data_IF_381683799081
#
_entry.id   IF_381683799081
#
_cell.length_a   1.000
_cell.length_b   1.000
_cell.length_c   1.000
_cell.angle_alpha   90.00
_cell.angle_beta   90.00
_cell.angle_gamma   90.00
#
_symmetry.space_group_name_H-M   'P 1'
#
loop_
_entity.id
_entity.type
_entity.pdbx_description
1 polymer ?
#
# COMPACT_ATOMS: atom_id res chain seq x y z
N UNK A 1 13.60 26.19 -38.84
CA UNK A 1 13.34 25.42 -39.90
C UNK A 1 14.63 24.87 -39.23
N UNK A 2 14.73 23.65 -39.35
CA UNK A 2 15.32 22.21 -39.24
C UNK A 2 14.78 21.07 -39.11
N UNK A 3 15.55 20.29 -40.39
CA UNK A 3 15.12 19.45 -41.51
C UNK A 3 15.39 17.93 -40.42
N UNK A 4 14.16 16.77 -40.91
CA UNK A 4 14.16 15.53 -40.46
C UNK A 4 15.08 14.90 -40.44
N UNK A 5 15.05 13.43 -39.43
CA UNK A 5 16.25 12.48 -39.63
C UNK A 5 15.63 11.00 -40.11
N UNK A 6 16.44 10.31 -41.14
CA UNK A 6 15.75 9.27 -41.43
C UNK A 6 15.52 8.27 -41.16
N UNK A 7 14.68 7.77 -41.23
CA UNK A 7 14.53 6.15 -40.75
C UNK A 7 15.08 5.18 -41.53
N UNK A 8 16.36 4.37 -40.40
CA UNK A 8 16.18 2.83 -40.99
C UNK A 8 15.75 1.62 -41.41
N UNK A 9 15.25 1.03 -42.67
CA UNK A 9 14.75 0.00 -42.23
C UNK A 9 15.19 -1.54 -42.43
N UNK A 10 15.89 -2.50 -42.05
CA UNK A 10 16.52 -3.23 -42.11
C UNK A 10 15.71 -4.38 -42.48
N UNK A 11 15.75 -4.74 -44.06
CA UNK A 11 15.48 -6.28 -44.63
C UNK A 11 16.40 -7.32 -43.97
N UNK A 12 14.99 -8.14 -43.57
CA UNK A 12 15.40 -9.65 -43.33
C UNK A 12 15.64 -10.36 -44.83
N UNK A 13 16.38 -10.98 -44.71
CA UNK A 13 16.63 -12.33 -45.84
C UNK A 13 15.95 -13.86 -45.59
N UNK A 14 14.99 -14.92 -45.82
CA UNK A 14 14.77 -15.60 -45.99
C UNK A 14 15.64 -16.37 -46.76
N UNK A 15 16.07 -17.75 -46.80
CA UNK A 15 15.54 -18.68 -48.14
C UNK A 15 14.78 -19.54 -47.51
N UNK A 16 14.33 -20.47 -48.66
CA UNK A 16 13.15 -21.75 -48.60
C UNK A 16 14.14 -22.72 -48.59
N UNK A 17 13.26 -23.62 -47.78
CA UNK A 17 13.57 -25.34 -48.26
C UNK A 17 12.32 -26.36 -48.13
N UNK A 18 11.53 -26.55 -49.02
CA UNK A 18 10.71 -27.72 -48.92
C UNK A 18 10.95 -29.00 -48.75
N UNK A 19 10.33 -29.72 -47.76
CA UNK A 19 10.52 -31.17 -47.93
C UNK A 19 9.14 -31.65 -47.61
N UNK A 20 8.13 -32.11 -48.54
CA UNK A 20 7.07 -32.78 -48.00
C UNK A 20 7.92 -34.60 -48.20
N UNK A 21 7.31 -34.82 -47.18
CA UNK A 21 6.99 -37.04 -46.84
C UNK A 21 6.02 -37.07 -46.08
N UNK A 22 4.64 -37.68 -46.21
CA UNK A 22 3.39 -38.68 -46.04
C UNK A 22 4.27 -39.87 -46.66
N UNK A 23 2.80 -40.85 -46.47
CA UNK A 23 2.83 -41.71 -45.67
C UNK A 23 2.96 -43.38 -45.53
N UNK A 24 2.98 -44.11 -44.81
CA UNK A 24 2.84 -45.30 -44.41
C UNK A 24 2.66 -46.13 -43.15
N UNK A 25 2.04 -47.02 -42.51
CA UNK A 25 0.24 -47.20 -43.17
C UNK A 25 0.14 -48.17 -41.98
N UNK A 26 -1.35 -48.18 -42.03
CA UNK A 26 -1.54 -49.50 -41.04
C UNK A 26 -1.26 -50.23 -39.54
N UNK A 27 -2.75 -49.88 -38.68
CA UNK A 27 -2.42 -50.91 -37.43
C UNK A 27 -3.47 -50.99 -36.98
N UNK A 28 -4.71 -51.77 -37.71
CA UNK A 28 -6.04 -51.72 -36.26
C UNK A 28 -5.57 -52.21 -34.99
N UNK A 29 -6.63 -51.75 -34.62
CA UNK A 29 -6.93 -52.28 -32.83
C UNK A 29 -8.52 -51.79 -32.47
N UNK A 30 -9.02 -52.71 -32.66
CA UNK A 30 -10.55 -53.16 -31.94
C UNK A 30 -10.91 -52.07 -31.16
N UNK A 31 -12.26 -51.45 -30.95
CA UNK A 31 -13.08 -50.45 -30.37
C UNK A 31 -13.81 -51.56 -29.24
N UNK A 32 -13.43 -51.33 -28.23
CA UNK A 32 -14.13 -51.55 -27.11
C UNK A 32 -15.19 -50.26 -26.29
N UNK A 33 -16.47 -50.72 -26.45
CA UNK A 33 -17.04 -49.69 -25.83
C UNK A 33 -16.68 -49.47 -24.53
N UNK A 34 -16.33 -48.21 -24.33
CA UNK A 34 -16.44 -47.32 -22.74
C UNK A 34 -17.24 -46.33 -22.71
N UNK A 35 -18.22 -46.22 -21.62
CA UNK A 35 -18.88 -45.59 -21.15
C UNK A 35 -18.29 -43.90 -21.12
N UNK A 36 -18.75 -43.14 -21.96
CA UNK A 36 -18.47 -41.90 -22.35
C UNK A 36 -19.44 -41.45 -21.13
N UNK A 37 -18.36 -41.08 -19.59
CA UNK A 37 -18.70 -40.39 -18.59
C UNK A 37 -17.87 -38.74 -18.91
N UNK A 38 -18.96 -38.07 -19.48
CA UNK A 38 -18.62 -36.70 -19.99
C UNK A 38 -18.35 -36.06 -18.34
N UNK A 39 -17.09 -36.25 -17.88
CA UNK A 39 -16.47 -35.36 -16.98
C UNK A 39 -16.13 -34.06 -17.67
N UNK A 40 -16.89 -33.44 -17.10
CA UNK A 40 -17.41 -31.84 -17.22
C UNK A 40 -16.09 -31.02 -16.27
N UNK A 41 -15.03 -30.90 -17.39
CA UNK A 41 -13.89 -30.37 -16.46
C UNK A 41 -14.26 -29.07 -16.20
N UNK A 42 -14.04 -28.36 -14.96
CA UNK A 42 -14.43 -26.75 -14.69
C UNK A 42 -13.72 -26.37 -15.65
N UNK A 43 -13.93 -24.95 -16.57
CA UNK A 43 -12.97 -24.31 -16.93
C UNK A 43 -11.74 -24.12 -16.06
N UNK A 44 -10.60 -24.15 -16.74
CA UNK A 44 -9.68 -24.16 -16.10
C UNK A 44 -9.48 -22.36 -15.97
N UNK A 45 -9.02 -21.42 -15.03
CA UNK A 45 -9.02 -20.11 -14.89
C UNK A 45 -7.82 -19.40 -15.74
N UNK A 46 -8.77 -18.63 -16.36
CA UNK A 46 -7.64 -17.18 -17.30
C UNK A 46 -5.93 -17.17 -16.96
N UNK A 47 -6.29 -16.91 -15.23
CA UNK A 47 -4.83 -16.25 -14.89
C UNK A 47 -4.85 -17.15 -13.55
N UNK A 48 -3.39 -17.55 -13.11
CA UNK A 48 -3.35 -18.18 -11.65
C UNK A 48 -3.98 -16.99 -10.93
N UNK A 49 -3.24 -15.63 -10.17
CA UNK A 49 -3.44 -14.71 -9.61
C UNK A 49 -4.01 -13.64 -10.42
N UNK A 50 -5.18 -12.76 -9.68
CA UNK A 50 -5.16 -11.48 -9.93
C UNK A 50 -4.95 -10.50 -8.37
N UNK A 51 -3.75 -9.44 -8.81
CA UNK A 51 -3.37 -8.57 -7.87
C UNK A 51 -4.00 -7.32 -8.08
N UNK A 52 -4.53 -6.53 -6.80
CA UNK A 52 -5.00 -5.51 -6.92
C UNK A 52 -4.51 -3.96 -6.02
N UNK A 53 -3.96 -3.11 -7.16
CA UNK A 53 -3.31 -2.38 -6.43
C UNK A 53 -1.16 -2.42 -6.96
N UNK A 54 -0.65 -1.47 -7.31
CA UNK A 54 0.46 -0.89 -7.75
C UNK A 54 0.79 -0.52 -6.91
N UNK A 55 0.86 -0.11 -5.26
CA UNK A 55 1.54 0.64 -4.42
C UNK A 55 2.48 -0.68 -4.11
N UNK A 56 3.33 -0.44 -2.98
CA UNK A 56 4.61 -1.19 -2.41
C UNK A 56 4.27 -2.15 -2.23
N UNK A 57 3.54 -2.52 -1.42
CA UNK A 57 2.56 -4.21 -0.93
C UNK A 57 2.12 -4.81 -2.35
N UNK A 58 1.68 -3.80 -3.56
CA UNK A 58 1.06 -4.70 -4.55
C UNK A 58 2.40 -5.51 -4.97
N UNK A 59 3.09 -4.34 -5.38
CA UNK A 59 4.60 -4.78 -6.38
C UNK A 59 5.22 -6.05 -5.62
N UNK A 60 5.93 -5.79 -3.45
CA UNK A 60 6.19 -7.09 -2.99
C UNK A 60 5.19 -8.53 -3.13
N UNK A 61 4.00 -8.18 -3.08
CA UNK A 61 3.05 -9.17 -3.35
C UNK A 61 3.65 -10.16 -4.86
N UNK A 62 3.51 -9.03 -6.14
CA UNK A 62 3.81 -9.91 -7.56
C UNK A 62 5.22 -10.37 -7.83
N UNK A 63 6.07 -9.53 -7.12
CA UNK A 63 7.50 -10.34 -7.07
C UNK A 63 7.58 -11.57 -6.02
N UNK A 64 6.63 -12.11 -5.05
CA UNK A 64 6.94 -13.30 -4.15
C UNK A 64 6.05 -14.33 -5.03
N UNK A 65 4.85 -13.71 -5.94
CA UNK A 65 4.56 -14.68 -6.86
C UNK A 65 4.75 -15.21 -7.42
N UNK A 66 5.84 -14.22 -8.33
CA UNK A 66 6.80 -14.98 -9.18
C UNK A 66 7.86 -15.44 -8.60
N UNK A 67 8.79 -15.76 -7.67
CA UNK A 67 9.28 -16.80 -7.11
C UNK A 67 8.31 -18.16 -7.03
N UNK A 68 7.54 -18.07 -7.05
CA UNK A 68 6.18 -19.19 -6.76
C UNK A 68 5.74 -20.20 -7.93
N UNK A 69 6.09 -19.02 -9.26
CA UNK A 69 5.78 -19.46 -10.57
C UNK A 69 5.83 -21.15 -10.98
N UNK A 70 7.32 -21.05 -10.72
CA UNK A 70 7.88 -22.51 -10.96
C UNK A 70 6.96 -23.38 -10.90
N UNK A 71 5.97 -23.53 -9.57
CA UNK A 71 5.25 -24.66 -8.74
C UNK A 71 4.01 -24.53 -9.10
N UNK A 72 3.53 -23.47 -9.86
CA UNK A 72 2.16 -23.61 -10.29
C UNK A 72 1.43 -23.79 -11.13
N UNK A 73 0.77 -24.54 -11.62
CA UNK A 73 0.03 -24.99 -12.66
C UNK A 73 -0.51 -23.78 -14.12
N UNK A 74 -0.99 -22.28 -13.10
CA UNK A 74 -0.70 -21.25 -13.80
C UNK A 74 0.13 -20.12 -13.69
N UNK A 75 0.68 -20.08 -14.03
CA UNK A 75 2.05 -19.16 -14.38
C UNK A 75 1.97 -17.44 -15.00
N UNK A 76 0.72 -17.14 -15.13
CA UNK A 76 0.05 -16.15 -15.97
C UNK A 76 -0.63 -15.32 -14.32
N UNK A 77 -0.18 -13.97 -14.40
CA UNK A 77 -0.63 -12.95 -13.17
C UNK A 77 -1.64 -12.03 -14.06
N UNK A 78 -2.67 -11.31 -12.88
CA UNK A 78 -3.00 -10.21 -13.74
C UNK A 78 -2.82 -8.53 -12.61
N UNK A 79 -2.18 -8.28 -13.07
CA UNK A 79 -1.56 -6.90 -12.13
C UNK A 79 -2.48 -5.38 -12.11
N UNK A 80 -3.55 -5.54 -11.36
CA UNK A 80 -4.74 -4.65 -11.68
C UNK A 80 -4.12 -3.11 -11.14
N UNK A 81 -4.08 -2.20 -11.14
CA UNK A 81 -4.00 -0.38 -10.44
C UNK A 81 -4.40 0.46 -11.35
N UNK A 82 -5.02 1.78 -10.97
CA UNK A 82 -5.46 2.58 -11.66
C UNK A 82 -4.35 3.54 -12.70
N UNK A 83 -3.24 3.53 -11.88
CA UNK A 83 -1.98 4.52 -12.46
C UNK A 83 -0.84 3.77 -12.32
N UNK A 84 0.12 2.51 -12.49
CA UNK A 84 0.87 2.03 -12.22
C UNK A 84 2.27 3.19 -11.47
N UNK A 85 1.97 3.78 -10.74
CA UNK A 85 2.45 4.78 -10.57
C UNK A 85 2.98 4.41 -8.77
N UNK A 86 3.16 3.48 -8.37
CA UNK A 86 4.03 3.09 -7.46
C UNK A 86 2.81 3.36 -5.90
N UNK A 87 1.77 3.77 -6.88
CA UNK A 87 0.94 4.25 -5.20
C UNK A 87 0.68 5.27 -4.59
N UNK A 88 0.50 5.42 -3.17
CA UNK A 88 0.28 6.45 -2.62
C UNK A 88 1.79 7.68 -2.18
N UNK A 89 2.58 6.66 -1.76
CA UNK A 89 4.00 7.22 -1.58
C UNK A 89 4.60 8.00 -3.03
N UNK A 90 4.42 7.71 -3.96
CA UNK A 90 4.86 8.29 -5.19
C UNK A 90 3.79 10.11 -5.61
N UNK A 91 2.27 9.58 -5.38
CA UNK A 91 1.69 10.66 -5.47
C UNK A 91 1.45 11.32 -5.06
N UNK A 92 1.55 11.14 -3.29
CA UNK A 92 1.34 12.29 -2.46
C UNK A 92 2.72 12.61 -1.38
N UNK A 93 3.29 11.47 -1.15
CA UNK A 93 4.60 11.63 -0.25
C UNK A 93 5.98 11.81 -0.72
N UNK A 94 5.86 12.59 -1.79
CA UNK A 94 7.67 11.96 -2.24
C UNK A 94 8.39 13.08 -1.15
N UNK A 95 7.96 14.29 -0.74
CA UNK A 95 8.79 15.43 -0.17
C UNK A 95 8.97 14.51 1.77
N UNK A 96 8.34 13.67 1.98
CA UNK A 96 7.80 13.58 3.51
C UNK A 96 9.51 12.67 3.39
N UNK A 97 10.23 13.19 4.63
CA UNK A 97 11.44 12.26 5.27
C UNK A 97 11.00 10.84 5.49
N UNK A 98 11.79 10.04 5.38
CA UNK A 98 11.09 8.52 5.67
C UNK A 98 11.42 7.82 7.27
N UNK A 99 10.98 7.04 7.82
CA UNK A 99 10.90 6.60 8.70
C UNK A 99 11.71 5.23 8.93
N UNK A 100 12.27 4.86 7.84
CA UNK A 100 12.47 3.86 7.50
C UNK A 100 14.28 4.08 7.15
N UNK A 101 14.99 2.90 7.14
CA UNK A 101 16.21 3.52 6.72
C UNK A 101 17.22 2.64 5.33
N UNK A 102 17.79 3.83 5.09
CA UNK A 102 17.86 3.17 3.65
C UNK A 102 18.21 2.21 3.11
N UNK A 103 19.01 1.40 3.91
CA UNK A 103 19.59 -0.01 3.96
C UNK A 103 18.49 -1.13 3.80
N UNK A 104 16.89 -0.43 4.27
CA UNK A 104 16.10 -1.48 4.03
C UNK A 104 15.12 -1.28 2.72
N UNK A 105 15.29 -0.35 2.43
CA UNK A 105 14.39 0.08 0.79
C UNK A 105 15.84 -0.75 -0.35
N UNK A 106 16.88 -0.67 0.00
CA UNK A 106 17.81 -1.52 -0.50
C UNK A 106 17.40 -2.99 -0.61
N UNK A 107 17.26 -3.86 0.71
CA UNK A 107 17.05 -4.71 1.23
C UNK A 107 15.59 -4.81 0.40
N UNK A 108 14.75 -4.46 0.63
CA UNK A 108 13.44 -4.47 -0.38
C UNK A 108 13.40 -4.83 -1.77
N UNK A 109 14.28 -3.76 -2.55
CA UNK A 109 14.92 -3.73 -4.23
C UNK A 109 15.41 -5.38 -4.20
N UNK A 110 16.25 -6.13 -3.54
CA UNK A 110 16.80 -6.98 -3.64
C UNK A 110 16.63 -8.22 -3.11
N UNK A 111 15.49 -8.62 -2.37
CA UNK A 111 14.77 -9.77 -1.81
C UNK A 111 14.44 -10.74 -2.88
N UNK A 112 13.46 -10.50 -3.81
CA UNK A 112 13.19 -11.47 -4.76
C UNK A 112 13.85 -11.23 -6.32
N UNK A 113 14.12 -12.83 -6.87
CA UNK A 113 14.92 -12.57 -7.95
C UNK A 113 14.72 -11.67 -9.17
N UNK A 114 12.62 -11.74 -9.68
CA UNK A 114 12.62 -11.35 -10.51
C UNK A 114 12.87 -9.38 -9.82
N UNK A 115 13.19 -9.21 -8.90
CA UNK A 115 13.50 -7.58 -8.72
C UNK A 115 15.04 -7.26 -8.73
N UNK A 116 15.77 -8.43 -8.75
CA UNK A 116 16.77 -8.34 -8.63
C UNK A 116 17.49 -8.47 -10.16
N UNK A 117 16.82 -9.07 -10.86
CA UNK A 117 16.69 -8.97 -12.52
C UNK A 117 16.34 -7.83 -13.05
N UNK A 118 15.64 -7.08 -12.00
CA UNK A 118 15.49 -5.75 -12.92
C UNK A 118 16.28 -5.27 -12.58
N UNK A 119 16.57 -5.17 -10.81
CA UNK A 119 17.97 -3.62 -10.97
C UNK A 119 19.53 -4.11 -11.30
N UNK A 120 19.71 -5.27 -11.75
CA UNK A 120 20.65 -6.07 -12.84
C UNK A 120 20.51 -5.53 -14.15
N UNK A 121 19.33 -5.81 -14.88
CA UNK A 121 19.00 -5.18 -16.47
C UNK A 121 19.11 -3.60 -16.53
N UNK A 122 18.68 -2.97 -15.30
CA UNK A 122 18.76 -1.30 -15.82
C UNK A 122 19.99 -0.44 -15.73
N UNK A 123 20.00 -0.14 -16.63
CA UNK A 123 21.18 0.58 -16.96
C UNK A 123 21.71 2.22 -15.87
N UNK A 124 22.95 1.91 -15.39
CA UNK A 124 23.12 3.19 -14.40
C UNK A 124 23.72 4.48 -14.45
N UNK A 125 23.55 5.24 -14.24
CA UNK A 125 22.66 5.39 -13.00
C UNK A 125 21.13 5.12 -12.80
N UNK A 126 20.65 4.97 -11.84
CA UNK A 126 19.27 4.77 -11.29
C UNK A 126 18.67 4.64 -10.23
N UNK A 127 17.60 4.53 -9.81
CA UNK A 127 16.77 4.42 -8.21
C UNK A 127 17.24 3.71 -7.35
N UNK A 128 17.96 2.37 -7.79
CA UNK A 128 18.87 1.89 -6.50
C UNK A 128 20.02 2.37 -6.92
N UNK A 129 20.77 2.53 -7.54
CA UNK A 129 22.89 3.46 -7.46
C UNK A 129 21.99 4.69 -6.90
N UNK A 130 20.91 5.70 -6.66
CA UNK A 130 20.59 6.57 -5.85
C UNK A 130 20.47 6.27 -4.65
N UNK A 131 19.93 5.65 -4.15
CA UNK A 131 19.77 4.52 -2.98
C UNK A 131 21.05 4.23 -2.31
N UNK A 132 21.84 3.80 -2.62
CA UNK A 132 23.04 3.27 -2.56
C UNK A 132 24.11 4.13 -2.32
N UNK A 133 24.07 5.34 -2.85
CA UNK A 133 24.82 6.64 -2.58
C UNK A 133 24.05 7.57 -1.25
N UNK A 134 23.06 6.65 -0.71
CA UNK A 134 22.44 7.79 0.66
C UNK A 134 23.27 6.99 1.99
N UNK A 135 23.44 7.99 3.07
CA UNK A 135 23.26 7.39 4.41
C UNK A 135 22.26 6.16 4.80
N UNK A 136 23.28 4.96 5.03
CA UNK A 136 22.03 3.45 5.14
C UNK A 136 21.70 3.33 6.56
N UNK A 137 22.28 4.07 6.86
CA UNK A 137 21.66 3.88 8.31
C UNK A 137 20.60 5.01 9.21
N UNK A 138 20.13 6.33 7.78
CA UNK A 138 18.86 7.12 8.35
C UNK A 138 18.20 6.98 6.92
N UNK A 139 17.41 7.99 7.72
CA UNK A 139 16.16 7.60 6.53
C UNK A 139 16.72 8.70 5.39
N UNK A 140 15.74 8.53 4.38
CA UNK A 140 15.84 9.56 3.40
C UNK A 140 14.41 9.84 2.97
N UNK A 141 14.21 11.08 1.96
CA UNK A 141 12.77 11.35 1.09
C UNK A 141 12.42 10.51 0.81
N UNK A 142 11.05 10.23 0.62
CA UNK A 142 9.99 9.10 0.21
C UNK A 142 10.06 9.20 -1.26
N UNK A 143 10.54 10.28 -2.04
CA UNK A 143 10.86 10.27 -3.32
C UNK A 143 11.87 9.34 -3.67
N UNK A 144 13.18 8.79 -2.96
CA UNK A 144 14.06 7.61 -3.43
C UNK A 144 13.58 6.70 -3.43
N UNK A 145 12.73 6.00 -2.44
CA UNK A 145 12.01 4.93 -2.67
C UNK A 145 10.82 4.79 -3.39
N UNK A 146 9.90 5.84 -3.60
CA UNK A 146 9.18 6.08 -4.99
C UNK A 146 9.45 5.47 -6.50
N UNK A 147 10.79 6.26 -6.76
CA UNK A 147 11.77 5.76 -8.27
C UNK A 147 11.78 4.71 -8.09
N UNK A 148 12.55 3.82 -6.83
CA UNK A 148 12.92 2.70 -6.71
C UNK A 148 11.55 1.35 -6.93
N UNK A 149 10.49 2.03 -6.39
CA UNK A 149 8.98 1.17 -6.57
C UNK A 149 8.64 1.34 -8.48
N UNK A 150 8.87 2.54 -8.77
CA UNK A 150 8.63 2.78 -10.25
C UNK A 150 9.61 2.46 -11.00
N UNK A 151 10.99 2.25 -11.05
CA UNK A 151 11.77 1.39 -11.75
C UNK A 151 11.27 -0.09 -12.20
N UNK A 152 10.81 -0.73 -10.29
CA UNK A 152 10.65 -2.28 -10.20
C UNK A 152 8.77 -1.88 -10.84
N UNK A 153 8.06 -0.93 -10.52
CA UNK A 153 6.92 -1.63 -11.56
C UNK A 153 7.06 -1.69 -12.84
N UNK A 154 7.98 -0.53 -13.77
CA UNK A 154 8.29 -0.69 -15.03
C UNK A 154 8.81 -1.85 -15.92
N UNK A 155 9.60 -2.80 -14.71
CA UNK A 155 10.36 -4.20 -14.73
C UNK A 155 9.47 -5.12 -14.51
N UNK A 156 8.79 -4.88 -13.91
CA UNK A 156 7.46 -6.30 -13.70
C UNK A 156 6.56 -5.80 -14.52
N UNK A 157 6.25 -5.05 -15.51
CA UNK A 157 5.37 -4.63 -16.24
C UNK A 157 5.61 -5.37 -17.85
N UNK A 158 7.32 -5.82 -17.96
CA UNK A 158 7.73 -6.10 -19.32
C UNK A 158 7.90 -7.88 -18.97
N UNK A 159 7.65 -8.39 -17.42
CA UNK A 159 8.07 -10.10 -17.48
C UNK A 159 6.56 -10.62 -18.11
N UNK A 160 7.33 -11.86 -18.68
CA UNK A 160 6.54 -12.45 -20.00
C UNK A 160 5.04 -12.89 -19.04
N UNK A 161 5.16 -13.45 -17.19
CA UNK A 161 3.97 -13.88 -16.68
C UNK A 161 3.44 -12.57 -15.79
N UNK A 162 3.54 -11.43 -16.15
CA UNK A 162 2.70 -10.61 -15.57
C UNK A 162 1.84 -9.68 -16.79
N UNK A 163 0.95 -9.53 -16.65
CA UNK A 163 -0.28 -8.74 -17.25
C UNK A 163 -0.67 -7.53 -16.81
N UNK A 164 -0.25 -6.13 -16.91
CA UNK A 164 -1.17 -5.41 -16.51
C UNK A 164 -2.12 -4.86 -17.19
N UNK A 165 -3.04 -4.51 -16.03
CA UNK A 165 -4.75 -3.99 -16.85
C UNK A 165 -4.74 -2.24 -15.93
N UNK A 166 -4.94 -1.16 -16.71
CA UNK A 166 -4.94 0.20 -16.15
C UNK A 166 -6.43 0.05 -15.76
N UNK A 167 -7.03 -0.51 -14.63
CA UNK A 167 -8.11 0.00 -14.13
C UNK A 167 -8.02 -0.21 -12.58
N UNK A 168 -9.41 -0.19 -11.83
CA UNK A 168 -9.71 -0.47 -11.13
C UNK A 168 -10.45 -2.11 -10.39
N UNK A 169 -10.52 -2.79 -9.79
CA UNK A 169 -11.41 -4.03 -9.34
C UNK A 169 -12.64 -3.24 -9.10
N UNK A 170 -13.74 -3.66 -9.71
CA UNK A 170 -14.97 -3.00 -9.28
C UNK A 170 -16.10 -4.21 -8.76
N UNK A 171 -16.00 -5.70 -8.63
CA UNK A 171 -16.54 -6.52 -7.87
C UNK A 171 -15.45 -7.99 -8.73
N UNK A 172 -15.69 -8.89 -7.21
CA UNK A 172 -15.49 -9.51 -7.57
C UNK A 172 -16.81 -11.01 -6.98
N UNK A 173 -16.74 -12.29 -7.57
CA UNK A 173 -17.63 -13.42 -7.21
C UNK A 173 -16.79 -14.60 -6.89
N UNK A 174 -17.00 -15.21 -5.92
CA UNK A 174 -16.38 -16.76 -5.38
C UNK A 174 -17.49 -17.45 -6.19
N UNK A 175 -17.00 -18.47 -7.12
CA UNK A 175 -17.66 -20.07 -7.22
C UNK A 175 -17.06 -20.41 -6.12
N UNK A 176 -18.32 -21.36 -5.51
CA UNK A 176 -17.61 -22.09 -3.98
C UNK A 176 -17.51 -23.33 -4.24
N UNK A 177 -18.27 -23.56 -5.54
CA UNK A 177 -17.83 -25.16 -6.07
C UNK A 177 -16.77 -25.60 -6.84
N UNK A 178 -16.35 -24.64 -7.45
CA UNK A 178 -15.29 -24.39 -8.38
C UNK A 178 -14.13 -23.74 -7.45
N UNK A 179 -14.25 -23.04 -6.71
CA UNK A 179 -12.91 -22.15 -6.21
C UNK A 179 -12.69 -21.26 -6.94
N UNK A 180 -13.30 -20.68 -8.02
CA UNK A 180 -12.70 -19.73 -9.06
C UNK A 180 -13.37 -18.28 -8.70
N UNK A 181 -12.93 -17.22 -8.71
CA UNK A 181 -12.62 -16.07 -8.67
C UNK A 181 -13.23 -15.53 -10.18
N UNK A 182 -14.35 -15.10 -10.45
CA UNK A 182 -14.92 -14.55 -11.64
C UNK A 182 -14.80 -12.50 -11.25
N UNK A 183 -13.88 -11.89 -11.47
CA UNK A 183 -13.34 -10.91 -11.23
C UNK A 183 -13.78 -9.98 -12.53
N UNK A 184 -14.40 -8.61 -11.97
CA UNK A 184 -15.37 -7.69 -12.73
C UNK A 184 -14.13 -6.15 -12.76
N UNK A 185 -13.51 -5.81 -13.32
CA UNK A 185 -13.36 -4.20 -13.73
C UNK A 185 -14.09 -3.72 -13.88
N UNK A 186 -13.49 -1.92 -13.36
CA UNK A 186 -14.21 -0.95 -13.77
C UNK A 186 -14.77 -0.92 -15.37
N UNK A 187 -13.70 -1.25 -16.36
CA UNK A 187 -14.19 -1.05 -17.35
C UNK A 187 -15.11 -2.15 -18.12
N UNK A 188 -15.57 -2.71 -17.67
CA UNK A 188 -16.27 -3.95 -17.43
C UNK A 188 -15.80 -5.24 -17.94
N UNK A 189 -14.22 -5.23 -18.32
CA UNK A 189 -13.65 -6.67 -18.54
C UNK A 189 -13.83 -7.50 -17.66
N UNK A 190 -13.94 -9.17 -17.75
CA UNK A 190 -14.19 -9.87 -16.60
C UNK A 190 -13.37 -11.20 -17.17
N UNK A 191 -12.75 -11.77 -15.83
CA UNK A 191 -11.47 -12.05 -15.94
C UNK A 191 -11.69 -13.60 -14.86
N UNK A 192 -11.34 -14.89 -15.31
CA UNK A 192 -11.31 -15.44 -14.04
C UNK A 192 -10.10 -16.12 -14.05
N UNK A 193 -10.04 -16.15 -12.22
CA UNK A 193 -8.64 -16.42 -11.22
C UNK A 193 -8.77 -17.72 -10.49
N UNK A 194 -7.84 -18.24 -10.01
CA UNK A 194 -7.70 -19.34 -9.12
C UNK A 194 -7.46 -17.93 -7.38
N UNK A 195 -7.12 -17.20 -7.51
CA UNK A 195 -5.92 -16.23 -6.36
C UNK A 195 -6.86 -14.96 -6.83
N UNK A 196 -7.35 -13.89 -5.77
CA UNK A 196 -7.40 -13.14 -5.54
C UNK A 196 -6.67 -12.28 -4.20
N UNK A 197 -5.48 -11.20 -5.30
CA UNK A 197 -4.63 -10.48 -3.74
C UNK A 197 -5.42 -9.07 -4.04
N UNK A 198 -5.85 -8.89 -2.42
CA UNK A 198 -5.90 -7.28 -2.43
C UNK A 198 -4.77 -6.84 -1.76
N UNK A 199 -4.26 -5.70 -2.59
CA UNK A 199 -3.24 -4.61 -2.09
C UNK A 199 -3.69 -3.28 -2.09
N UNK A 200 -5.30 -3.09 -1.89
CA UNK A 200 -5.61 -1.94 -1.97
C UNK A 200 -5.13 -0.04 -1.30
N UNK A 201 -4.49 -0.52 -0.70
CA UNK A 201 -3.67 0.43 -0.26
C UNK A 201 -4.54 1.34 1.31
N UNK A 202 -4.53 2.94 1.48
CA UNK A 202 -5.12 3.64 2.46
C UNK A 202 -4.86 4.49 2.25
N UNK A 203 -5.76 5.47 2.88
CA UNK A 203 -5.51 6.64 2.89
C UNK A 203 -6.64 7.71 4.15
N UNK A 204 -5.75 9.20 4.40
CA UNK A 204 -5.98 9.60 5.56
C UNK A 204 -7.68 9.88 5.79
N UNK A 205 -7.85 9.66 7.10
CA UNK A 205 -9.23 9.34 7.82
C UNK A 205 -9.31 11.09 7.40
N UNK A 206 -10.22 11.08 6.70
CA UNK A 206 -10.75 12.39 5.98
C UNK A 206 -12.22 12.80 6.69
N UNK A 207 -13.06 12.00 7.42
CA UNK A 207 -14.26 12.16 8.30
C UNK A 207 -13.99 12.90 9.37
N UNK A 208 -14.58 14.02 9.69
CA UNK A 208 -14.30 14.98 10.99
C UNK A 208 -14.46 14.13 11.98
N UNK A 209 -13.68 14.05 13.05
CA UNK A 209 -13.95 13.01 14.49
C UNK A 209 -15.04 13.38 15.17
N UNK A 210 -15.73 12.74 15.73
CA UNK A 210 -17.06 13.01 16.14
C UNK A 210 -17.54 14.25 17.25
N UNK A 211 -16.24 14.44 18.19
CA UNK A 211 -16.23 15.49 18.90
C UNK A 211 -16.21 16.81 18.27
N UNK A 212 -16.17 16.72 17.18
CA UNK A 212 -15.85 18.16 15.90
C UNK A 212 -17.40 18.19 15.20
N UNK A 213 -17.85 17.03 14.68
CA UNK A 213 -19.27 17.35 14.61
C UNK A 213 -20.20 18.01 15.41
N UNK A 214 -19.88 18.00 16.49
CA UNK A 214 -20.82 19.00 17.58
C UNK A 214 -20.41 20.20 17.96
N UNK A 215 -19.52 20.80 17.20
CA UNK A 215 -18.95 22.23 17.39
C UNK A 215 -19.18 22.50 15.44
N UNK A 216 -20.42 21.37 14.76
CA UNK A 216 -20.63 21.81 13.20
C UNK A 216 -20.72 23.98 13.11
N UNK A 217 -20.94 24.26 14.05
CA UNK A 217 -21.22 26.01 13.79
C UNK A 217 -19.49 26.95 13.52
N UNK A 218 -18.96 26.48 13.33
CA UNK A 218 -17.46 26.89 13.12
C UNK A 218 -16.93 26.72 11.75
N UNK A 219 -16.79 28.32 11.50
CA UNK A 219 -16.08 28.11 9.75
C UNK A 219 -14.56 27.77 9.59
N UNK A 220 -14.04 26.64 10.31
CA UNK A 220 -13.18 25.79 10.36
C UNK A 220 -12.63 25.56 8.38
N UNK A 221 -11.54 26.02 8.03
CA UNK A 221 -11.35 25.18 6.62
C UNK A 221 -10.37 24.54 7.05
N UNK A 222 -10.49 23.02 6.13
CA UNK A 222 -10.26 22.22 6.25
C UNK A 222 -9.08 21.94 5.34
N UNK A 223 -8.17 21.57 6.00
CA UNK A 223 -6.59 21.08 5.20
C UNK A 223 -6.76 19.43 5.42
N UNK A 224 -6.33 19.14 3.67
CA UNK A 224 -5.89 17.50 3.97
C UNK A 224 -4.66 17.10 4.19
N UNK A 225 -4.95 16.36 4.95
CA UNK A 225 -3.74 15.70 5.64
C UNK A 225 -2.60 15.75 4.62
N UNK A 226 -2.94 14.88 3.27
CA UNK A 226 -1.67 15.00 2.25
C UNK A 226 -1.05 16.18 1.67
N UNK A 227 -1.87 17.30 1.93
CA UNK A 227 -1.52 18.81 1.20
C UNK A 227 -0.16 19.28 2.59
N UNK A 228 -0.86 18.76 4.02
CA UNK A 228 -0.28 19.37 4.86
C UNK A 228 1.45 18.74 5.04
N UNK A 229 1.58 16.82 4.45
CA UNK A 229 2.67 16.57 4.66
C UNK A 229 3.68 16.69 3.47
N UNK A 230 2.95 17.74 2.53
CA UNK A 230 3.97 18.43 1.07
C UNK A 230 4.54 19.77 1.42
N UNK A 231 5.27 20.31 1.74
CA UNK A 231 5.58 21.68 2.24
C UNK A 231 5.64 22.91 0.62
N UNK A 232 5.56 22.02 -0.19
CA UNK A 232 5.39 23.07 -1.46
C UNK A 232 3.64 23.19 -2.18
N UNK A 233 2.90 22.26 -1.64
CA UNK A 233 1.65 22.55 -1.44
C UNK A 233 1.07 23.30 -0.04
N UNK A 234 1.42 22.71 1.32
CA UNK A 234 0.96 23.22 1.84
C UNK A 234 1.05 24.90 2.38
N UNK A 235 2.35 25.49 1.23
CA UNK A 235 2.92 26.87 1.66
C UNK A 235 1.84 27.24 0.39
N UNK A 236 1.20 26.71 -0.39
CA UNK A 236 0.20 27.38 -1.47
C UNK A 236 -1.22 27.41 -0.79
N UNK A 237 -1.32 26.78 0.01
CA UNK A 237 -3.19 26.22 0.66
C UNK A 237 -3.23 27.13 1.62
N UNK A 238 -2.05 27.71 2.13
CA UNK A 238 -2.41 29.23 3.28
C UNK A 238 -2.17 30.19 2.55
N UNK A 239 -2.83 31.39 2.97
CA UNK A 239 -2.70 32.41 2.20
C UNK A 239 -1.13 33.52 2.95
N UNK A 240 -0.16 33.66 2.29
CA UNK A 240 0.68 34.50 3.38
C UNK A 240 0.63 35.45 3.91
N UNK A 241 -0.57 36.80 3.22
CA UNK A 241 -1.21 38.13 3.13
C UNK A 241 -1.97 37.97 4.03
N UNK A 242 -2.62 36.79 4.73
CA UNK A 242 -3.61 36.91 5.93
C UNK A 242 -2.86 36.22 7.09
N UNK A 243 -3.03 36.10 8.34
CA UNK A 243 -2.89 35.80 9.69
C UNK A 243 -3.77 34.24 9.47
N UNK A 244 -3.34 33.43 9.96
CA UNK A 244 -3.89 32.07 10.17
C UNK A 244 -3.62 31.41 11.22
N UNK A 245 -4.75 30.94 11.78
CA UNK A 245 -4.13 30.10 13.19
C UNK A 245 -4.86 28.61 12.85
N UNK A 246 -3.74 27.74 12.83
CA UNK A 246 -4.02 26.49 12.56
C UNK A 246 -4.64 25.24 13.69
N UNK A 247 -5.27 24.37 13.31
CA UNK A 247 -5.63 23.80 14.34
C UNK A 247 -5.58 22.28 14.21
N UNK A 248 -4.00 21.87 14.96
CA UNK A 248 -3.44 20.26 14.30
C UNK A 248 -3.78 19.24 15.42
N UNK A 249 -4.72 18.32 14.84
CA UNK A 249 -5.32 17.37 15.48
C UNK A 249 -4.61 15.61 15.59
N UNK A 250 -3.55 15.41 16.43
CA UNK A 250 -3.18 14.15 16.67
C UNK A 250 -1.41 14.41 17.06
N UNK A 251 -1.04 13.12 17.46
CA UNK A 251 0.79 13.15 18.09
C UNK A 251 1.23 11.95 17.42
N UNK A 252 1.58 11.62 16.01
CA UNK A 252 1.88 10.72 15.80
C UNK A 252 2.72 10.89 14.58
N UNK A 253 3.95 10.13 13.85
CA UNK A 253 4.79 10.37 12.92
C UNK A 253 4.11 12.08 12.15
N UNK A 254 3.03 11.52 11.50
CA UNK A 254 2.64 12.25 10.42
C UNK A 254 2.00 13.53 10.82
N UNK A 255 1.34 14.09 11.80
CA UNK A 255 1.08 14.89 13.07
C UNK A 255 2.33 16.08 13.26
N UNK A 256 3.75 15.14 13.85
CA UNK A 256 4.95 15.65 13.77
C UNK A 256 5.46 16.19 12.52
N UNK A 257 5.29 15.88 11.83
CA UNK A 257 6.12 16.38 10.44
C UNK A 257 5.00 17.42 9.90
N UNK A 258 4.18 17.41 9.77
CA UNK A 258 2.86 18.84 9.80
C UNK A 258 2.81 19.80 11.07
N UNK A 259 3.53 19.66 11.76
CA UNK A 259 3.63 20.48 12.63
C UNK A 259 4.98 21.27 12.37
N UNK A 260 6.16 20.14 12.43
CA UNK A 260 7.72 20.97 11.56
C UNK A 260 6.71 21.89 10.40
N UNK A 261 6.45 21.58 9.38
CA UNK A 261 6.25 21.83 8.18
C UNK A 261 5.70 23.36 8.38
N UNK A 262 4.75 23.46 8.86
CA UNK A 262 3.90 24.51 9.63
C UNK A 262 4.62 25.45 10.21
N UNK A 263 5.93 25.55 11.18
CA UNK A 263 6.98 25.63 11.71
C UNK A 263 7.74 26.43 11.02
N UNK A 264 8.26 25.50 10.31
CA UNK A 264 9.25 26.81 9.15
C UNK A 264 8.65 27.56 7.95
N UNK A 265 7.31 27.40 7.28
CA UNK A 265 6.70 28.45 6.96
C UNK A 265 6.45 29.48 7.90
N UNK A 266 6.09 29.27 9.43
CA UNK A 266 5.30 30.54 9.93
C UNK A 266 7.09 31.18 10.19
N UNK A 267 8.47 30.60 10.15
CA UNK A 267 9.73 30.88 10.44
C UNK A 267 9.87 31.80 8.93
N UNK A 268 9.17 31.65 7.34
CA UNK A 268 9.91 31.87 6.72
C UNK A 268 8.46 32.94 5.78
N UNK A 269 7.72 31.85 4.62
CA UNK A 269 6.78 32.58 4.10
C UNK A 269 5.64 33.43 4.84
N UNK A 270 5.69 32.41 6.19
CA UNK A 270 3.84 33.05 6.85
C UNK A 270 4.37 33.58 8.48
N UNK A 271 4.93 34.67 8.36
CA UNK A 271 5.26 34.90 9.65
C UNK A 271 4.05 35.00 10.45
N UNK A 272 3.09 35.03 10.03
CA UNK A 272 1.97 35.71 11.20
C UNK A 272 0.99 34.35 11.35
N UNK A 273 1.34 33.32 10.68
CA UNK A 273 1.33 31.85 11.25
C UNK A 273 0.87 31.18 12.58
N UNK A 274 0.29 31.06 12.99
CA UNK A 274 -0.16 30.14 14.45
C UNK A 274 -0.54 29.28 14.42
N UNK A 275 -0.20 28.10 15.56
CA UNK A 275 -0.71 26.95 15.36
C UNK A 275 -0.70 26.57 17.27
N UNK A 276 -2.13 26.16 16.80
CA UNK A 276 -2.71 24.99 18.32
C UNK A 276 -2.86 23.74 17.88
N UNK A 277 -1.88 22.98 18.86
CA UNK A 277 -1.69 21.31 18.44
C UNK A 277 -2.85 20.95 19.53
N UNK A 278 -3.37 20.05 19.22
CA UNK A 278 -4.22 18.81 20.00
C UNK A 278 -3.48 17.34 20.76
N UNK A 279 -3.20 17.04 21.43
CA UNK A 279 -2.69 15.94 22.17
C UNK A 279 -3.37 15.10 23.00
N UNK A 280 -3.74 13.60 22.83
CA UNK A 280 -4.38 13.21 23.88
C UNK A 280 -3.08 12.62 24.87
N UNK A 281 -1.65 12.14 24.63
CA UNK A 281 -0.95 11.80 24.76
C UNK A 281 0.83 11.94 24.90
N UNK A 282 1.41 11.85 26.18
CA UNK A 282 2.84 12.35 25.55
C UNK A 282 3.82 11.69 24.55
N UNK A 283 4.29 12.01 23.45
CA UNK A 283 4.85 11.82 22.46
C UNK A 283 5.68 10.27 22.97
N UNK A 284 5.47 9.55 22.05
CA UNK A 284 6.38 7.97 22.32
C UNK A 284 7.04 7.93 21.08
N UNK A 285 8.39 7.50 21.63
CA UNK A 285 9.64 7.73 20.37
C UNK A 285 9.51 5.82 20.39
N UNK A 286 9.90 5.60 19.21
CA UNK A 286 10.97 4.26 19.39
C UNK A 286 11.91 4.06 19.74
N UNK A 287 12.33 2.71 20.35
CA UNK A 287 13.38 2.55 21.33
C UNK A 287 14.17 1.16 20.47
N UNK A 288 15.56 1.90 20.20
CA UNK A 288 16.56 0.71 19.53
C UNK A 288 16.82 -0.61 20.95
N UNK A 289 16.14 -1.54 20.76
CA UNK A 289 16.39 -2.89 21.55
C UNK A 289 17.95 -3.70 20.61
N UNK A 290 17.95 -4.74 21.54
CA UNK A 290 18.93 -6.15 21.00
C UNK A 290 18.35 -6.76 20.30
N UNK A 291 18.42 -6.27 18.60
CA UNK A 291 17.83 -7.05 17.91
C UNK A 291 16.20 -6.76 17.07
N UNK A 292 15.45 -5.71 17.81
CA UNK A 292 14.27 -5.46 18.01
C UNK A 292 14.01 -3.86 18.50
N UNK A 293 13.23 -3.58 17.74
CA UNK A 293 12.46 -1.90 18.10
C UNK A 293 11.54 -1.75 18.99
N UNK A 294 11.57 -1.30 20.49
CA UNK A 294 10.47 -1.18 20.82
C UNK A 294 9.21 0.21 20.42
N UNK A 295 8.02 -0.18 20.26
CA UNK A 295 7.11 0.69 19.02
C UNK A 295 7.63 1.20 17.64
N UNK A 296 7.51 0.26 17.04
CA UNK A 296 8.76 0.18 15.58
C UNK A 296 7.67 0.37 14.79
N UNK A 297 6.29 0.43 14.99
CA UNK A 297 5.17 1.15 14.46
C UNK A 297 4.42 1.85 14.39
N UNK A 298 4.31 2.71 15.82
CA UNK A 298 3.37 3.81 16.68
C UNK A 298 4.52 4.55 17.67
N UNK A 299 6.17 4.35 17.57
CA UNK A 299 6.92 5.38 17.98
C UNK A 299 7.27 6.37 16.90
N UNK A 300 7.54 7.46 17.26
CA UNK A 300 8.66 8.61 16.26
C UNK A 300 9.96 8.21 16.01
N UNK A 301 10.46 8.41 14.82
CA UNK A 301 11.49 8.05 14.38
C UNK A 301 11.98 9.11 13.85
N UNK A 302 13.36 8.69 13.28
CA UNK A 302 13.97 9.71 12.23
C UNK A 302 14.08 10.94 12.67
N UNK A 303 13.98 12.19 11.53
CA UNK A 303 14.12 13.20 11.51
C UNK A 303 12.36 13.90 12.41
N UNK A 304 11.49 13.49 12.56
CA UNK A 304 10.31 13.68 13.49
C UNK A 304 10.87 13.56 14.34
N UNK A 305 11.29 12.08 14.98
CA UNK A 305 11.49 11.84 16.41
C UNK A 305 12.83 13.11 17.10
N UNK A 306 13.69 12.98 16.38
CA UNK A 306 14.79 14.34 16.55
C UNK A 306 14.29 15.64 16.40
N UNK A 307 13.74 16.15 16.03
CA UNK A 307 12.82 17.84 15.93
C UNK A 307 11.61 17.26 17.35
N UNK A 308 11.06 16.85 17.31
CA UNK A 308 10.29 16.55 18.27
C UNK A 308 10.76 16.74 19.89
N UNK A 309 11.98 15.66 20.03
CA UNK A 309 12.55 16.03 21.28
C UNK A 309 13.58 17.28 21.83
N UNK A 310 13.64 18.23 20.14
CA UNK A 310 14.24 19.23 20.53
C UNK A 310 13.16 19.80 20.88
N UNK A 311 12.04 20.15 20.55
CA UNK A 311 11.16 21.19 20.61
C UNK A 311 10.01 21.45 21.04
N UNK A 312 9.08 19.67 21.11
CA UNK A 312 7.95 19.22 21.55
C UNK A 312 7.88 18.94 23.05
N UNK A 313 8.96 18.18 23.47
CA UNK A 313 9.46 17.48 24.58
C UNK A 313 8.80 18.31 25.96
N UNK A 314 8.30 18.07 26.68
CA UNK A 314 7.63 18.92 27.97
C UNK A 314 8.77 19.51 28.87
N UNK A 315 9.95 18.87 28.98
CA UNK A 315 10.94 19.82 29.52
C UNK A 315 11.53 20.53 28.03
N UNK A 316 11.67 20.70 27.32
CA UNK A 316 12.15 21.26 26.37
C UNK A 316 11.37 22.79 25.55
N UNK A 317 10.12 22.43 25.38
CA UNK A 317 9.03 22.88 25.02
C UNK A 317 9.12 24.52 25.32
N UNK A 318 8.81 24.97 26.49
CA UNK A 318 8.78 26.29 27.51
C UNK A 318 10.13 26.98 26.81
N UNK A 319 11.14 26.47 26.19
CA UNK A 319 12.19 27.09 26.27
C UNK A 319 12.68 27.42 24.86
N UNK A 320 12.48 26.37 23.88
CA UNK A 320 12.17 26.19 22.15
C UNK A 320 11.14 27.46 21.69
N UNK A 321 12.62 27.87 20.98
CA UNK A 321 11.99 29.21 19.90
C UNK A 321 9.97 28.34 19.12
N UNK A 322 9.79 27.45 18.98
CA UNK A 322 8.94 26.42 18.37
C UNK A 322 7.24 27.14 19.10
N UNK A 323 7.61 27.43 20.63
CA UNK A 323 6.60 27.63 21.46
C UNK A 323 6.12 29.54 21.46
N UNK A 324 6.70 29.88 20.60
CA UNK A 324 6.47 31.39 19.94
C UNK A 324 5.38 31.08 18.90
N UNK A 325 5.37 29.69 18.38
CA UNK A 325 4.28 29.71 17.09
C UNK A 325 3.43 29.01 17.06
N UNK A 326 3.85 27.88 18.40
CA UNK A 326 2.92 26.72 18.70
C UNK A 326 2.45 26.72 20.20
N UNK A 327 1.04 26.51 20.08
CA UNK A 327 0.31 26.76 21.65
C UNK A 327 -0.15 25.06 21.55
N UNK A 328 0.34 24.64 22.91
CA UNK A 328 -0.11 23.09 22.99
C UNK A 328 -1.09 22.99 24.28
N UNK A 329 -2.48 22.19 23.56
CA UNK A 329 -3.15 22.07 24.10
C UNK A 329 -3.63 20.24 24.33
N UNK A 330 -4.07 19.76 25.50
CA UNK A 330 -3.96 18.64 26.23
C UNK A 330 -5.35 18.23 26.35
N UNK A 331 -5.98 16.82 25.75
CA UNK A 331 -7.48 17.00 25.14
C UNK A 331 -7.62 15.46 26.38
N UNK A 332 -6.65 14.77 26.56
CA UNK A 332 -7.22 13.36 27.78
C UNK A 332 -8.16 13.92 28.98
N UNK A 333 -9.08 13.19 28.48
CA UNK A 333 -9.96 13.33 29.43
C UNK A 333 -11.53 14.73 29.11
N UNK A 334 -11.26 15.21 28.29
CA UNK A 334 -11.38 16.61 28.09
C UNK A 334 -11.55 17.01 26.84
N UNK A 335 -11.52 16.76 26.01
CA UNK A 335 -11.50 16.78 24.49
C UNK A 335 -12.72 18.18 23.75
N UNK A 336 -14.41 17.64 24.33
CA UNK A 336 -15.15 18.06 24.13
C UNK A 336 -15.52 19.58 24.80
N UNK A 337 -14.81 20.15 26.10
CA UNK A 337 -14.29 21.09 26.34
C UNK A 337 -13.50 21.77 26.15
N UNK A 338 -12.27 21.45 25.37
CA UNK A 338 -11.04 22.25 24.79
C UNK A 338 -11.13 22.39 23.66
N UNK A 339 -11.73 21.43 23.32
CA UNK A 339 -12.43 21.67 21.49
C UNK A 339 -13.22 23.11 21.28
N UNK A 340 -14.33 23.62 21.88
CA UNK A 340 -15.21 24.19 22.51
C UNK A 340 -14.55 25.65 22.62
N UNK A 341 -13.55 25.15 23.30
CA UNK A 341 -12.68 26.78 24.19
C UNK A 341 -11.82 27.44 23.17
N UNK A 342 -11.37 26.51 22.27
CA UNK A 342 -9.85 26.84 21.82
C UNK A 342 -9.69 26.72 19.89
N UNK A 343 -10.91 26.10 19.73
CA UNK A 343 -11.20 26.16 18.06
C UNK A 343 -11.98 27.41 17.43
N UNK A 344 -12.25 27.99 18.40
CA UNK A 344 -13.43 29.31 17.52
C UNK A 344 -12.30 30.17 16.96
N UNK A 345 -10.90 30.51 17.74
CA UNK A 345 -10.03 31.17 17.29
C UNK A 345 -9.14 30.88 16.47
N UNK A 346 -9.12 29.53 15.63
CA UNK A 346 -8.77 29.12 14.82
C UNK A 346 -9.17 29.12 13.12
N UNK A 347 -8.79 29.44 12.20
CA UNK A 347 -8.56 29.50 10.96
C UNK A 347 -8.80 28.54 9.89
N UNK A 348 -8.30 27.23 9.87
CA UNK A 348 -7.69 26.03 9.81
C UNK A 348 -7.71 25.19 10.30
N UNK A 349 -8.00 23.84 10.34
CA UNK A 349 -8.18 22.13 10.62
C UNK A 349 -7.24 21.30 10.34
N UNK A 350 -6.14 20.69 10.99
CA UNK A 350 -5.49 19.40 9.91
C UNK A 350 -6.22 18.46 10.87
N UNK A 351 -6.50 17.39 10.48
CA UNK A 351 -6.48 16.16 11.53
C UNK A 351 -5.36 15.28 10.85
N UNK A 352 -4.66 14.77 11.74
CA UNK A 352 -3.60 14.02 11.58
C UNK A 352 -3.60 12.22 12.47
N UNK A 353 -5.24 11.74 12.24
CA UNK A 353 -5.50 10.69 12.97
C UNK A 353 -5.09 9.67 12.80
N UNK A 354 -4.96 9.03 11.79
CA UNK A 354 -4.68 8.21 11.19
C UNK A 354 -4.68 7.77 9.95
N UNK A 355 -4.72 6.37 9.46
CA UNK A 355 -5.59 6.08 8.18
C UNK A 355 -6.52 4.80 7.74
N UNK A 356 -7.41 4.86 7.01
CA UNK A 356 -8.43 3.94 6.59
C UNK A 356 -7.68 2.98 5.57
N UNK A 357 -8.47 1.76 5.44
CA UNK A 357 -7.88 1.33 4.23
C UNK A 357 -9.29 1.66 3.52
N UNK A 358 -8.28 1.61 2.04
CA UNK A 358 -9.57 2.21 0.60
C UNK A 358 -10.10 1.10 0.59
N UNK A 359 -11.12 1.48 0.18
CA UNK A 359 -12.73 0.61 -0.13
C UNK A 359 -12.05 -1.18 -0.53
N UNK A 360 -12.78 -2.36 -0.39
CA UNK A 360 -12.69 -3.46 -1.32
C UNK A 360 -13.42 -3.25 -2.76
N UNK A 361 -13.19 -3.79 -3.39
CA UNK A 361 -14.00 -4.38 -4.30
C UNK A 361 -15.53 -5.22 -3.84
N UNK A 362 -16.47 -4.75 -4.84
CA UNK A 362 -17.99 -5.50 -4.34
C UNK A 362 -17.85 -7.06 -4.11
N UNK A 363 -18.07 -7.61 -3.15
CA UNK A 363 -17.20 -9.39 -3.09
C UNK A 363 -18.31 -10.33 -2.85
N UNK A 364 -18.90 -11.07 -3.67
CA UNK A 364 -20.09 -11.94 -3.44
C UNK A 364 -19.45 -13.10 -4.04
N UNK A 365 -20.57 -13.98 -3.35
CA UNK A 365 -20.81 -15.90 -3.48
C UNK A 365 -21.59 -15.80 -3.96
N UNK A 366 -21.03 -17.18 -4.84
CA UNK A 366 -22.39 -18.28 -5.21
C UNK A 366 -22.14 -19.64 -4.05
N UNK A 367 -22.85 -19.68 -3.85
CA UNK A 367 -22.97 -21.05 -2.99
C UNK A 367 -23.37 -22.71 -3.01
N UNK A 368 -22.77 -23.64 -2.63
CA UNK A 368 -23.11 -24.84 -3.97
C UNK A 368 -24.07 -25.34 -4.18
N UNK A 369 -24.08 -25.85 -4.89
CA UNK A 369 -25.30 -26.32 -5.37
C UNK A 369 -26.17 -25.11 -5.58
N UNK A 370 -25.89 -23.84 -5.61
CA UNK A 370 -27.17 -22.63 -5.93
C UNK A 370 -26.76 -21.75 -7.08
N UNK A 371 -27.15 -20.96 -7.93
CA UNK A 371 -27.28 -20.14 -8.87
C UNK A 371 -27.28 -18.70 -8.07
N UNK A 372 -27.41 -18.62 -7.15
CA UNK A 372 -27.77 -17.27 -6.56
C UNK A 372 -26.98 -16.67 -5.94
N UNK A 373 -26.57 -15.56 -6.50
CA UNK A 373 -25.29 -14.53 -6.19
C UNK A 373 -25.62 -13.59 -4.50
N UNK A 374 -24.81 -14.23 -3.64
CA UNK A 374 -24.72 -13.16 -2.49
C UNK A 374 -23.93 -12.11 -2.29
N UNK A 375 -24.35 -11.43 -1.54
CA UNK A 375 -22.87 -10.17 -0.62
C UNK A 375 -21.87 -11.50 0.11
N UNK A 376 -20.78 -11.24 -0.14
CA UNK A 376 -19.56 -11.84 0.91
C UNK A 376 -19.24 -10.73 1.77
N UNK A 377 -19.67 -10.85 3.25
CA UNK A 377 -19.20 -10.05 4.13
C UNK A 377 -17.71 -10.79 4.74
N UNK A 378 -16.54 -9.94 5.23
CA UNK A 378 -15.19 -10.73 4.86
C UNK A 378 -14.27 -9.88 6.23
N UNK A 379 -14.02 -10.81 7.17
CA UNK A 379 -12.80 -10.11 7.74
C UNK A 379 -11.18 -10.53 7.27
N UNK A 380 -10.03 -10.12 7.74
CA UNK A 380 -8.96 -10.07 7.73
C UNK A 380 -8.10 -10.92 8.83
N UNK A 381 -7.28 -11.72 8.64
CA UNK A 381 -6.41 -12.79 9.06
C UNK A 381 -5.20 -12.06 9.41
N UNK A 382 -4.74 -11.26 9.97
CA UNK A 382 -3.71 -10.39 10.26
C UNK A 382 -2.16 -11.15 10.35
N UNK A 383 -2.02 -13.04 10.44
CA UNK A 383 -1.45 -13.44 10.77
C UNK A 383 -1.19 -14.48 9.55
N UNK A 384 -1.86 -14.74 8.87
CA UNK A 384 -2.00 -15.62 7.45
C UNK A 384 -2.17 -14.49 6.52
N UNK A 385 -2.53 -13.73 6.70
CA UNK A 385 -3.51 -12.70 5.08
C UNK A 385 -4.49 -13.27 4.39
N UNK A 386 -5.08 -14.09 5.24
CA UNK A 386 -6.60 -14.46 4.12
C UNK A 386 -7.76 -14.00 5.31
N UNK A 387 -8.86 -13.98 3.82
CA UNK A 387 -10.31 -13.61 4.61
C UNK A 387 -11.00 -14.94 4.86
N UNK A 388 -11.85 -14.35 6.00
CA UNK A 388 -12.70 -15.21 6.68
C UNK A 388 -14.17 -14.72 6.56
N UNK A 389 -15.34 -15.50 5.96
CA UNK A 389 -16.40 -14.97 6.26
C UNK A 389 -16.68 -14.10 7.93
N UNK A 390 -16.81 -13.06 7.69
CA UNK A 390 -17.77 -12.11 8.83
C UNK A 390 -18.75 -13.19 9.32
N UNK A 391 -19.24 -13.68 10.76
CA UNK A 391 -20.32 -14.32 11.43
C UNK A 391 -20.99 -12.99 12.28
N UNK A 392 -22.35 -13.46 12.70
CA UNK A 392 -22.90 -13.01 13.23
C UNK A 392 -22.92 -13.55 14.91
N UNK A 393 -22.08 -15.08 14.75
CA UNK A 393 -22.05 -15.46 15.69
C UNK A 393 -20.88 -16.84 16.44
N UNK A 394 -20.28 -16.26 17.35
CA UNK A 394 -19.39 -17.22 18.35
C UNK A 394 -18.18 -18.16 17.67
N UNK A 395 -17.12 -17.99 17.60
CA UNK A 395 -15.80 -18.81 18.41
C UNK A 395 -14.57 -18.28 17.34
N UNK A 396 -13.34 -17.55 18.48
CA UNK A 396 -12.27 -17.50 17.44
C UNK A 396 -11.92 -18.71 17.16
N UNK A 397 -12.23 -19.82 17.59
CA UNK A 397 -11.36 -20.88 16.83
C UNK A 397 -11.91 -21.57 15.65
N UNK A 398 -13.14 -21.15 15.12
CA UNK A 398 -13.82 -22.40 13.84
C UNK A 398 -13.76 -21.10 13.12
N UNK A 399 -12.73 -20.15 12.29
CA UNK A 399 -12.67 -19.28 11.39
C UNK A 399 -13.20 -19.86 9.73
N UNK A 400 -13.88 -20.03 9.44
CA UNK A 400 -14.47 -20.33 7.63
C UNK A 400 -13.66 -19.34 6.39
N UNK A 401 -12.45 -20.16 6.34
CA UNK A 401 -11.71 -18.96 5.70
C UNK A 401 -12.26 -19.61 4.33
N UNK A 402 -12.25 -17.78 3.83
CA UNK A 402 -12.66 -17.58 1.98
C UNK A 402 -11.73 -18.31 1.54
N UNK A 403 -11.69 -19.39 0.59
CA UNK A 403 -11.12 -19.71 -0.74
C UNK A 403 -10.28 -18.88 -1.18
N UNK A 404 -9.03 -18.93 -1.35
CA UNK A 404 -7.81 -17.86 -2.43
C UNK A 404 -7.95 -16.78 -2.51
N UNK A 405 -8.58 -15.76 -1.53
CA UNK A 405 -8.77 -14.39 -1.00
C UNK A 405 -7.92 -14.06 -0.26
N UNK A 406 -6.75 -13.30 -0.66
CA UNK A 406 -5.59 -13.09 0.20
C UNK A 406 -5.46 -11.40 0.32
N UNK A 407 -4.85 -10.68 1.05
CA UNK A 407 -4.86 -9.17 1.23
C UNK A 407 -3.17 -9.80 1.98
N UNK A 408 -2.40 -7.93 1.25
CA UNK A 408 -1.09 -7.14 2.09
C UNK A 408 -1.11 -5.74 1.97
N UNK A 409 0.01 -5.40 2.21
CA UNK A 409 0.56 -3.71 2.42
C UNK A 409 -0.11 -3.40 3.72
N UNK A 410 -0.06 -2.05 3.38
CA UNK A 410 -0.71 -0.73 4.51
C UNK A 410 -2.20 -1.52 4.38
N UNK A 411 -2.96 -2.06 3.56
CA UNK A 411 -4.46 -2.13 4.14
C UNK A 411 -4.51 -3.50 4.81
N UNK A 412 -3.64 -3.91 5.10
CA UNK A 412 -3.82 -5.25 5.69
C UNK A 412 -2.43 -5.71 6.59
N UNK A 413 -1.95 -5.07 6.76
CA UNK A 413 -0.55 -5.42 7.58
C UNK A 413 -0.65 -6.60 8.28
N UNK A 414 0.69 -7.40 8.63
CA UNK A 414 0.99 -8.37 9.71
C UNK A 414 0.52 -7.64 11.01
N UNK A 415 0.15 -8.55 11.95
CA UNK A 415 0.36 -8.82 13.25
C UNK A 415 1.01 -8.72 13.48
N UNK A 416 2.02 -8.16 14.70
CA UNK A 416 3.19 -8.48 15.34
C UNK A 416 3.08 -8.25 16.89
N UNK A 417 3.86 -9.08 17.24
CA UNK A 417 3.91 -8.77 19.00
C UNK A 417 5.18 -8.89 19.50
N UNK A 418 5.45 -7.41 19.80
CA UNK A 418 7.05 -7.08 20.52
C UNK A 418 7.51 -8.37 22.09
N UNK A 419 8.78 -8.39 21.89
CA UNK A 419 9.56 -9.32 23.60
C UNK A 419 8.07 -8.55 24.64
N UNK A 420 8.24 -7.55 24.62
CA UNK A 420 6.90 -7.24 25.76
C UNK A 420 5.40 -7.24 26.15
N UNK A 421 5.14 -7.91 24.47
CA UNK A 421 4.16 -8.45 25.11
C UNK A 421 3.10 -7.48 24.04
N UNK A 422 3.53 -6.17 23.68
CA UNK A 422 2.58 -5.30 23.00
C UNK A 422 2.65 -5.81 21.43
N UNK A 423 1.47 -5.34 21.22
CA UNK A 423 0.53 -5.68 19.93
C UNK A 423 0.73 -4.66 19.10
N UNK A 424 1.31 -4.52 17.60
CA UNK A 424 1.01 -3.92 17.16
C UNK A 424 0.70 -4.12 15.27
N UNK A 425 1.09 -3.21 14.62
CA UNK A 425 0.72 -3.61 12.33
C UNK A 425 1.84 -3.10 12.18
N UNK A 426 2.56 -4.29 11.33
CA UNK A 426 3.78 -3.60 11.35
C UNK A 426 3.72 -3.27 9.45
N UNK A 427 3.86 -2.06 9.76
CA UNK A 427 3.54 -0.87 8.42
C UNK A 427 5.19 -0.49 7.85
N UNK A 428 5.20 -1.00 6.42
CA UNK A 428 6.54 -0.42 5.90
C UNK A 428 6.71 -1.09 5.18
N UNK A 429 7.91 -0.73 3.65
CA UNK A 429 8.38 -1.85 2.89
C UNK A 429 8.81 -3.11 3.10
N UNK A 430 9.93 -3.26 3.90
CA UNK A 430 10.54 -4.15 4.70
C UNK A 430 9.73 -5.22 5.10
N UNK A 431 8.73 -4.61 5.77
CA UNK A 431 7.67 -5.05 6.50
C UNK A 431 6.75 -6.01 5.57
N UNK A 432 6.38 -5.49 4.70
CA UNK A 432 5.41 -5.55 3.81
C UNK A 432 6.20 -7.53 3.36
N UNK A 433 7.55 -7.00 2.57
CA UNK A 433 8.85 -8.04 2.10
C UNK A 433 8.60 -9.21 3.08
N UNK A 434 8.96 -8.91 4.51
CA UNK A 434 8.89 -10.02 5.31
C UNK A 434 7.63 -10.79 5.32
N UNK A 435 6.28 -10.10 5.57
CA UNK A 435 5.16 -10.60 5.59
C UNK A 435 4.66 -11.74 4.38
N UNK A 436 4.64 -11.25 3.18
CA UNK A 436 4.68 -11.50 1.83
C UNK A 436 6.06 -12.89 1.87
N UNK A 437 6.95 -12.86 2.29
CA UNK A 437 7.57 -14.14 1.84
C UNK A 437 7.42 -15.39 2.66
N UNK A 438 6.86 -15.08 3.82
CA UNK A 438 6.14 -16.07 4.87
C UNK A 438 4.76 -16.39 4.48
N UNK A 439 3.94 -15.96 4.00
CA UNK A 439 2.84 -16.47 3.73
C UNK A 439 2.52 -16.50 2.26
N UNK A 440 2.88 -16.28 1.07
CA UNK A 440 2.67 -16.13 -0.35
C UNK A 440 3.01 -17.72 -0.23
N UNK A 441 4.00 -18.55 -0.14
CA UNK A 441 4.06 -19.75 -0.63
C UNK A 441 3.36 -20.53 0.00
N UNK A 442 2.65 -20.49 1.47
CA UNK A 442 1.31 -20.98 1.83
C UNK A 442 -0.10 -20.40 0.64
N UNK A 443 -0.41 -19.35 0.42
CA UNK A 443 -1.23 -18.97 -0.26
C UNK A 443 -1.81 -20.10 -2.15
N UNK A 444 0.00 -20.37 -2.04
CA UNK A 444 -0.02 -20.87 -3.76
C UNK A 444 0.33 -22.11 -3.02
N UNK A 445 0.37 -22.72 -1.82
CA UNK A 445 0.18 -24.44 -1.75
C UNK A 445 -1.30 -24.90 -2.43
N UNK A 446 -1.00 -26.17 -3.02
CA UNK A 446 -2.46 -27.03 -3.19
C UNK A 446 -3.16 -27.47 -2.34
N UNK A 447 -4.51 -26.50 -1.67
CA UNK A 447 -4.80 -26.49 -0.45
C UNK A 447 -6.22 -28.07 -1.45
#
# INVERSE_FOLDING_TARGET
>A
MARPARAFKVCLPHPHSTWNARPRGFGDFSIKSGAYGYSTSAPSPATGAVVAGAGPGGITVLGNLLEQSPHLSARKFLWVDPHFEAGRVNSRYREVPSNTNVKLFLQFANEVSAFRDIVDATPKPNAVTALQALPQDKGCRLSYAADMCLMLTEGLAQHPDVKQRRSKIKAAVLDEQSNVWKVTLHNGEKVTTSHLVLCTGSSPISKTIPSLEKISSLSLKPVDLDYALKPTLLDQTLDHREPATVAVIGASHSAILVLMNLVNMASSSHPQLRVKWFTRNKLRYAEFMDGWILRDNTGLKGQAADWARQNLDEETFQSSLVSKIITKHWTTGNEDQVYRAELPDCTHIIQAVGYNRNPLPDLQIVERDTTITKPLHVEFDHVTGRFFKSSDSRSKTDREYVPRLFGAGIAFPERVTDPHGNVEYAVGFWKFMRFAKKVVPEWMSKA
#
